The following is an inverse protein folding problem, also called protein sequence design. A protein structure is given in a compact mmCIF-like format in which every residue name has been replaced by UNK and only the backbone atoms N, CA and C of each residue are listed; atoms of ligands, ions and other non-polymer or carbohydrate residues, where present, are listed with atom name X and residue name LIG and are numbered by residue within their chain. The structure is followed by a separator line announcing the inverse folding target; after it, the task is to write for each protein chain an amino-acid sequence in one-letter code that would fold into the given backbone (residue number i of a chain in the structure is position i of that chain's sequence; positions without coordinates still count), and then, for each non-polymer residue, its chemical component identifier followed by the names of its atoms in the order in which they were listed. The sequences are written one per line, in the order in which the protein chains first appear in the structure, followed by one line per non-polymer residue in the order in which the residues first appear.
data_IF_531361808895
#
_entry.id   IF_531361808895
#
_cell.length_a   1.000
_cell.length_b   1.000
_cell.length_c   1.000
_cell.angle_alpha   90.00
_cell.angle_beta   90.00
_cell.angle_gamma   90.00
#
_symmetry.space_group_name_H-M   'P 1'
#
loop_
_entity.id
_entity.type
_entity.pdbx_description
1 polymer ?
#
# COMPACT_ATOMS: atom_id res chain seq x y z
N UNK A 1 5.79 -14.12 0.59
CA UNK A 1 5.34 -13.26 0.63
C UNK A 1 4.68 -11.81 -0.02
N UNK A 2 3.74 -11.07 -0.34
CA UNK A 2 3.38 -10.36 -1.24
C UNK A 2 5.16 -9.26 -1.45
N UNK A 3 5.17 -9.12 -0.37
CA UNK A 3 6.58 -8.10 -0.42
C UNK A 3 7.46 -8.80 -1.01
N UNK A 4 8.29 -10.29 -0.21
CA UNK A 4 9.23 -10.44 -1.02
C UNK A 4 9.15 -10.94 -2.20
N UNK A 5 7.30 -10.65 -2.95
CA UNK A 5 7.83 -10.94 -4.44
C UNK A 5 7.39 -9.79 -5.50
N UNK A 6 6.99 -8.67 -4.60
CA UNK A 6 7.40 -7.50 -5.83
C UNK A 6 9.10 -7.07 -5.15
N UNK A 7 9.90 -7.60 -4.26
CA UNK A 7 10.97 -6.38 -4.09
C UNK A 7 11.33 -7.34 -5.23
N UNK A 8 11.68 -8.50 -5.39
CA UNK A 8 12.31 -9.50 -6.42
C UNK A 8 11.87 -9.46 -7.50
N UNK A 9 10.43 -8.86 -7.66
CA UNK A 9 10.18 -8.80 -9.23
C UNK A 9 10.38 -7.43 -9.73
N UNK A 10 11.19 -6.20 -8.87
CA UNK A 10 11.55 -5.01 -8.92
C UNK A 10 12.94 -5.10 -9.44
N UNK A 11 13.48 -6.15 -8.70
CA UNK A 11 15.19 -6.49 -8.63
C UNK A 11 15.52 -7.01 -9.82
N UNK A 12 14.84 -7.84 -10.11
CA UNK A 12 14.57 -8.77 -11.47
C UNK A 12 14.63 -7.94 -12.79
N UNK A 13 13.46 -6.97 -12.58
CA UNK A 13 13.51 -5.92 -13.83
C UNK A 13 14.41 -5.28 -13.66
N UNK A 14 15.31 -4.60 -13.07
CA UNK A 14 16.37 -4.05 -12.64
C UNK A 14 17.39 -4.71 -13.05
N UNK A 15 17.86 -5.73 -13.24
CA UNK A 15 18.85 -6.59 -13.52
C UNK A 15 18.46 -7.21 -15.00
N UNK A 16 17.61 -7.37 -15.41
CA UNK A 16 17.26 -7.12 -17.22
C UNK A 16 17.18 -5.77 -17.77
N UNK A 17 16.75 -4.90 -16.98
CA UNK A 17 17.40 -3.26 -17.38
C UNK A 17 19.07 -3.58 -17.97
N UNK A 18 19.79 -3.65 -16.81
CA UNK A 18 21.26 -3.56 -16.58
C UNK A 18 21.64 -4.01 -17.61
N UNK A 19 21.13 -5.72 -18.38
CA UNK A 19 22.08 -6.59 -19.20
C UNK A 19 21.43 -6.01 -20.50
N UNK A 20 20.64 -4.96 -20.32
CA UNK A 20 19.84 -4.60 -21.67
C UNK A 20 19.13 -6.10 -22.69
N UNK A 21 18.83 -6.79 -21.71
CA UNK A 21 17.59 -7.65 -22.14
C UNK A 21 16.38 -7.26 -22.09
N UNK A 22 16.11 -6.23 -21.47
CA UNK A 22 14.73 -5.35 -22.13
C UNK A 22 15.31 -3.98 -22.34
N UNK A 23 14.02 -3.32 -23.11
CA UNK A 23 13.89 -2.14 -22.86
C UNK A 23 14.38 -1.22 -22.17
N UNK A 24 14.89 -0.09 -22.33
CA UNK A 24 15.03 0.83 -21.24
C UNK A 24 14.11 1.43 -20.92
N UNK A 25 13.64 1.74 -19.62
CA UNK A 25 12.45 2.31 -18.60
C UNK A 25 13.07 3.05 -17.99
N UNK A 26 12.22 4.15 -17.88
CA UNK A 26 12.17 5.50 -16.39
C UNK A 26 11.11 5.06 -15.73
N UNK A 27 10.06 4.51 -15.74
CA UNK A 27 8.99 4.14 -14.70
C UNK A 27 8.85 2.99 -14.27
N UNK A 28 8.40 2.49 -13.39
CA UNK A 28 7.36 1.04 -12.97
C UNK A 28 6.01 1.53 -12.53
N UNK A 29 5.18 1.00 -13.19
CA UNK A 29 3.23 1.32 -12.57
C UNK A 29 3.50 -0.10 -11.93
N UNK A 30 2.88 0.14 -10.55
CA UNK A 30 2.69 -1.41 -9.82
C UNK A 30 0.83 -0.79 -9.42
N UNK A 31 0.13 -2.06 -10.03
CA UNK A 31 -1.35 -1.70 -9.74
C UNK A 31 -1.50 -2.60 -8.78
N UNK A 32 -2.52 -2.36 -7.92
CA UNK A 32 -2.81 -3.22 -6.67
C UNK A 32 -4.26 -3.65 -7.31
N UNK A 33 -4.94 -4.41 -6.46
CA UNK A 33 -6.52 -4.86 -6.44
C UNK A 33 -7.12 -3.17 -5.54
N UNK A 34 -8.35 -3.43 -6.05
CA UNK A 34 -9.06 -2.54 -5.25
C UNK A 34 -9.44 -3.12 -3.78
N UNK A 35 -9.01 -4.06 -3.16
CA UNK A 35 -9.22 -4.44 -1.50
C UNK A 35 -7.84 -5.04 -1.06
N UNK A 36 -6.51 -3.69 -1.85
CA UNK A 36 -5.25 -4.68 -1.18
C UNK A 36 -5.03 -3.27 -0.27
N UNK A 37 -4.74 -3.74 0.71
CA UNK A 37 -4.18 -2.52 2.18
C UNK A 37 -2.53 -2.14 1.30
N UNK A 38 -2.35 -0.67 0.95
CA UNK A 38 -1.65 -0.19 0.11
C UNK A 38 -0.69 0.30 1.45
N UNK A 39 -0.82 -0.15 2.70
CA UNK A 39 0.25 0.40 3.54
C UNK A 39 1.34 -0.87 3.63
N UNK A 40 1.32 -2.02 3.49
CA UNK A 40 2.64 -2.71 3.42
C UNK A 40 3.35 -2.52 1.99
N UNK A 41 2.77 -2.29 1.29
CA UNK A 41 3.49 -2.36 -0.81
C UNK A 41 3.80 -0.67 -0.17
N UNK A 42 3.40 0.37 0.19
CA UNK A 42 4.06 1.37 0.54
C UNK A 42 5.11 1.56 1.31
N UNK A 43 5.00 0.82 2.40
CA UNK A 43 6.41 1.04 3.19
C UNK A 43 7.49 0.00 2.83
N UNK A 44 7.44 -1.08 1.71
CA UNK A 44 8.36 -1.77 1.42
C UNK A 44 9.08 -0.96 0.22
N UNK A 45 8.39 -0.49 -0.52
CA UNK A 45 8.61 1.04 -1.11
C UNK A 45 9.93 2.14 -0.82
N UNK A 46 9.44 2.25 0.08
CA UNK A 46 10.19 3.47 1.04
C UNK A 46 11.21 2.58 2.05
N UNK A 47 11.25 1.62 2.48
CA UNK A 47 11.92 1.06 3.77
C UNK A 47 12.94 -0.37 2.88
N UNK A 48 12.71 -0.65 2.41
CA UNK A 48 13.74 -1.87 1.56
C UNK A 48 15.06 -1.17 0.70
N UNK A 49 15.76 -1.48 1.11
CA UNK A 49 17.27 -1.30 0.30
C UNK A 49 17.57 -1.25 -0.74
N UNK A 50 17.43 -2.74 -1.20
CA UNK A 50 17.30 -2.64 -2.79
C UNK A 50 16.54 -2.26 -3.79
N UNK A 51 15.18 -1.72 -3.28
CA UNK A 51 14.07 -0.84 -3.79
C UNK A 51 14.91 0.39 -3.89
N UNK A 52 15.16 1.11 -2.59
CA UNK A 52 15.66 2.40 -2.51
C UNK A 52 16.80 2.65 -3.11
N UNK A 53 17.77 1.45 -3.45
CA UNK A 53 19.08 2.16 -4.25
C UNK A 53 18.19 2.22 -6.05
N UNK A 54 17.60 1.53 -6.48
CA UNK A 54 17.37 1.99 -7.99
C UNK A 54 15.93 2.45 -8.32
N UNK A 55 14.89 2.24 -7.39
CA UNK A 55 13.80 3.71 -7.41
C UNK A 55 13.13 4.25 -6.37
N UNK A 56 12.66 5.30 -6.53
CA UNK A 56 12.08 6.12 -5.51
C UNK A 56 10.38 5.91 -6.46
N UNK A 57 9.42 6.49 -4.77
CA UNK A 57 8.43 6.24 -5.11
C UNK A 57 8.15 7.80 -5.82
N UNK A 58 7.55 7.90 -6.71
CA UNK A 58 7.20 8.97 -7.32
C UNK A 58 5.43 9.90 -6.79
N UNK A 59 4.81 8.87 -6.67
CA UNK A 59 3.51 9.40 -6.12
C UNK A 59 2.24 7.77 -5.98
N UNK A 60 1.61 8.32 -5.39
CA UNK A 60 -0.02 7.20 -5.39
C UNK A 60 -1.12 7.53 -6.09
N UNK A 61 -1.89 7.29 -7.30
CA UNK A 61 -2.27 7.28 -7.30
C UNK A 61 -4.05 6.10 -7.37
N UNK A 62 -4.72 6.53 -6.71
CA UNK A 62 -6.26 5.81 -6.49
C UNK A 62 -7.38 6.45 -7.19
N UNK A 63 -7.84 5.38 -7.96
CA UNK A 63 -8.59 5.42 -8.77
C UNK A 63 -9.94 5.27 -8.27
N UNK A 64 -11.18 6.03 -8.25
CA UNK A 64 -12.63 6.14 -7.55
C UNK A 64 -13.71 5.91 -8.08
N UNK A 65 -14.81 5.14 -8.45
CA UNK A 65 -15.77 5.06 -9.16
C UNK A 65 -16.99 6.45 -8.59
N UNK A 66 -17.25 7.20 -9.45
CA UNK A 66 -18.18 7.98 -8.87
C UNK A 66 -19.58 7.84 -8.49
N UNK A 67 -20.03 6.20 -9.36
CA UNK A 67 -21.48 5.95 -8.86
C UNK A 67 -21.24 5.06 -7.91
N UNK A 68 -20.28 4.59 -7.24
CA UNK A 68 -20.76 3.59 -6.34
C UNK A 68 -19.08 3.90 -4.99
N UNK A 69 -18.41 5.16 -5.28
CA UNK A 69 -17.16 5.05 -4.34
C UNK A 69 -17.69 5.69 -3.29
N UNK A 70 -18.70 6.43 -3.03
CA UNK A 70 -19.50 6.58 -1.42
C UNK A 70 -19.69 5.37 -0.69
N UNK A 71 -20.47 4.56 -1.39
CA UNK A 71 -20.85 3.17 -0.60
C UNK A 71 -19.83 2.13 -0.57
N UNK A 72 -18.51 2.39 -1.03
CA UNK A 72 -17.51 1.82 -1.30
C UNK A 72 -16.69 2.11 -0.02
N UNK A 73 -16.59 3.19 0.09
CA UNK A 73 -15.68 3.91 0.85
C UNK A 73 -16.50 3.56 2.64
N UNK A 74 -17.35 3.40 2.43
CA UNK A 74 -18.16 3.27 3.89
C UNK A 74 -17.89 1.63 4.18
N UNK A 75 -17.86 0.81 3.33
CA UNK A 75 -18.51 -0.59 3.78
C UNK A 75 -16.55 -1.24 3.64
N UNK A 76 -15.50 -0.83 2.61
CA UNK A 76 -14.44 -1.05 2.32
C UNK A 76 -12.91 -0.66 3.34
N UNK A 77 -12.37 -0.70 4.49
CA UNK A 77 -11.71 -0.19 5.47
C UNK A 77 -10.38 0.32 4.27
N UNK A 78 -10.03 -0.60 3.43
CA UNK A 78 -8.98 -0.91 2.39
C UNK A 78 -8.96 0.37 1.55
N UNK A 79 -10.43 0.78 0.73
CA UNK A 79 -10.28 1.55 0.32
C UNK A 79 -9.82 3.11 0.61
N UNK A 80 -10.69 3.29 2.07
CA UNK A 80 -10.85 4.29 2.71
C UNK A 80 -9.15 5.00 2.66
N UNK A 81 -8.07 3.82 3.30
CA UNK A 81 -7.17 3.58 3.56
C UNK A 81 -6.50 3.98 2.07
N UNK A 82 -6.58 3.29 0.64
CA UNK A 82 -6.34 3.46 -0.57
C UNK A 82 -6.44 5.43 -1.10
N UNK A 83 -7.77 5.79 -0.47
CA UNK A 83 -7.91 7.26 -0.59
C UNK A 83 -6.99 7.98 -0.02
N UNK A 84 -6.52 7.71 1.31
CA UNK A 84 -5.87 8.70 2.33
C UNK A 84 -4.67 8.55 1.97
N UNK A 85 -4.39 7.31 1.27
CA UNK A 85 -2.61 7.66 0.92
C UNK A 85 -2.47 8.22 -0.26
N UNK A 86 -3.43 8.79 -1.56
CA UNK A 86 -3.00 8.93 -2.33
C UNK A 86 -2.52 10.21 -2.50
N UNK A 87 -1.98 10.66 -3.61
CA UNK A 87 -1.75 11.61 -3.81
C UNK A 87 -2.36 12.52 -5.34
N UNK A 88 -2.79 11.48 -5.69
CA UNK A 88 -3.99 12.09 -7.18
C UNK A 88 -5.16 11.53 -6.62
N UNK A 89 -6.37 11.77 -7.18
CA UNK A 89 -7.19 11.03 -6.79
C UNK A 89 -8.39 10.83 -8.52
N UNK A 90 -7.97 10.02 -8.95
CA UNK A 90 -9.07 9.57 -10.58
C UNK A 90 -10.33 9.49 -10.66
N UNK A 91 -11.24 10.61 -10.09
CA UNK A 91 -12.89 10.23 -10.45
C UNK A 91 -12.65 9.60 -11.95
N UNK A 92 -13.78 8.45 -12.02
CA UNK A 92 -14.16 7.71 -13.24
C UNK A 92 -15.79 7.80 -12.78
N UNK A 93 -16.41 7.29 -14.25
CA UNK A 93 -17.63 7.40 -13.68
C UNK A 93 -18.62 8.70 -13.65
N UNK A 94 -18.69 9.48 -13.74
CA UNK A 94 -19.06 10.56 -13.47
C UNK A 94 -19.95 11.06 -14.51
N UNK A 95 -20.11 10.47 -15.70
CA UNK A 95 -21.49 10.44 -16.41
C UNK A 95 -22.35 9.62 -15.99
N UNK A 96 -22.26 8.58 -15.21
CA UNK A 96 -23.38 7.65 -15.08
C UNK A 96 -23.69 8.21 -13.50
N UNK A 97 -22.85 9.09 -12.85
CA UNK A 97 -23.27 9.34 -11.59
C UNK A 97 -24.44 10.39 -11.51
N UNK A 98 -25.58 10.57 -10.88
CA UNK A 98 -26.29 11.69 -10.58
C UNK A 98 -25.58 12.82 -10.06
N UNK A 99 -26.02 14.37 -10.00
CA UNK A 99 -25.57 15.29 -8.95
C UNK A 99 -25.28 14.56 -7.43
N UNK A 100 -26.34 14.52 -6.79
CA UNK A 100 -26.37 13.97 -5.55
C UNK A 100 -25.24 13.39 -4.99
N UNK A 101 -24.98 11.93 -5.85
CA UNK A 101 -24.46 11.01 -5.75
C UNK A 101 -23.12 10.87 -5.57
N UNK A 102 -22.34 12.18 -6.85
CA UNK A 102 -21.20 12.97 -6.97
C UNK A 102 -21.03 13.84 -5.57
N UNK A 103 -21.91 14.51 -4.99
CA UNK A 103 -21.42 15.54 -4.17
C UNK A 103 -21.26 14.70 -2.69
N UNK A 104 -21.89 13.20 -2.53
CA UNK A 104 -22.02 12.80 -1.35
C UNK A 104 -20.11 12.46 -1.36
N UNK A 105 -19.78 11.53 -2.80
CA UNK A 105 -18.69 11.05 -2.68
C UNK A 105 -17.46 12.38 -2.58
N UNK A 106 -17.67 13.47 -3.08
CA UNK A 106 -16.83 14.08 -3.07
C UNK A 106 -16.53 15.18 -0.95
N UNK A 107 -18.01 14.66 -0.79
CA UNK A 107 -17.83 15.29 0.64
C UNK A 107 -16.58 13.57 1.34
N UNK A 108 -17.42 13.06 1.17
CA UNK A 108 -16.28 11.58 1.96
C UNK A 108 -14.58 11.51 1.21
N UNK A 109 -14.64 12.06 -0.03
CA UNK A 109 -13.28 11.90 -0.57
C UNK A 109 -12.47 13.10 0.49
N UNK A 110 -13.48 14.39 0.40
CA UNK A 110 -12.65 15.78 1.26
C UNK A 110 -12.26 15.53 2.93
N UNK A 111 -13.46 14.36 3.16
CA UNK A 111 -12.87 14.22 4.66
C UNK A 111 -11.70 13.02 5.10
N UNK A 112 -11.62 12.03 4.12
CA UNK A 112 -10.44 10.60 3.76
C UNK A 112 -9.38 11.45 3.04
N UNK A 113 -9.16 12.48 2.28
CA UNK A 113 -8.04 13.05 1.59
C UNK A 113 -7.65 14.49 1.42
N UNK A 114 -8.24 15.50 2.10
CA UNK A 114 -8.32 16.95 1.72
C UNK A 114 -7.25 17.83 0.79
N UNK A 115 -5.98 16.68 0.80
CA UNK A 115 -5.02 17.35 0.01
C UNK A 115 -4.91 16.59 -1.43
N UNK A 116 -5.37 15.56 -1.88
CA UNK A 116 -4.98 15.29 -3.30
C UNK A 116 -6.32 15.56 -3.91
N UNK A 117 -5.49 16.15 -5.50
CA UNK A 117 -6.34 16.68 -6.24
C UNK A 117 -7.17 15.55 -6.79
N UNK A 118 -8.68 16.14 -7.30
CA UNK A 118 -9.24 15.06 -7.69
C UNK A 118 -9.59 15.49 -9.57
N UNK A 119 -9.12 14.42 -10.52
CA UNK A 119 -9.06 14.39 -11.92
C UNK A 119 -10.16 13.96 -12.14
N UNK A 120 -11.21 14.08 -12.80
CA UNK A 120 -12.39 13.90 -13.52
C UNK A 120 -11.55 12.89 -14.91
N UNK A 121 -11.92 11.64 -15.03
CA UNK A 121 -11.40 10.84 -15.71
C UNK A 121 -12.90 10.32 -16.85
N UNK A 122 -12.98 10.41 -18.15
CA UNK A 122 -13.92 9.93 -19.17
C UNK A 122 -13.34 8.69 -19.83
N UNK A 123 -13.81 7.43 -20.22
CA UNK A 123 -13.49 6.76 -21.03
C UNK A 123 -11.75 6.35 -21.17
N UNK A 124 -10.98 6.59 -19.57
CA UNK A 124 -9.79 6.67 -19.70
C UNK A 124 -8.85 7.52 -20.35
N UNK A 125 -9.63 8.73 -20.61
CA UNK A 125 -8.80 9.73 -21.36
C UNK A 125 -8.56 10.77 -20.06
N UNK A 126 -6.85 10.77 -19.94
CA UNK A 126 -6.23 11.79 -18.62
C UNK A 126 -4.73 12.12 -19.14
N UNK A 127 -4.82 13.50 -19.65
CA UNK A 127 -3.30 13.76 -19.87
C UNK A 127 -2.07 13.20 -18.66
N UNK A 128 -1.34 12.23 -19.30
CA UNK A 128 -0.40 11.33 -18.41
C UNK A 128 0.48 12.53 -17.64
N UNK A 129 0.71 13.72 -18.19
CA UNK A 129 1.48 14.44 -17.63
C UNK A 129 0.90 15.13 -16.07
N UNK A 130 -0.42 14.52 -15.77
CA UNK A 130 -1.43 14.90 -14.72
C UNK A 130 -0.77 13.95 -13.91
N UNK A 131 -0.38 12.95 -13.99
CA UNK A 131 -0.08 11.57 -13.62
C UNK A 131 0.85 11.57 -12.66
N UNK A 132 1.89 12.09 -13.39
CA UNK A 132 3.32 11.68 -12.60
C UNK A 132 3.76 13.50 -12.40
N UNK A 133 5.08 13.03 -11.75
CA UNK A 133 5.53 14.72 -11.24
C UNK A 133 4.68 14.74 -10.24
N UNK A 134 4.11 13.89 -9.34
CA UNK A 134 3.78 14.50 -7.77
C UNK A 134 4.86 15.23 -6.64
N UNK A 135 6.08 15.34 -6.85
CA UNK A 135 7.15 15.15 -6.20
C UNK A 135 7.40 13.75 -5.60
N UNK A 136 8.29 14.08 -4.53
CA UNK A 136 8.55 12.29 -3.88
C UNK A 136 7.40 12.09 -2.95
N UNK A 137 6.78 10.83 -2.89
CA UNK A 137 5.76 10.29 -1.95
C UNK A 137 6.37 10.90 -0.40
N UNK A 138 5.93 11.75 0.02
CA UNK A 138 5.56 11.71 1.62
C UNK A 138 4.62 11.98 2.41
N UNK A 139 4.25 10.68 3.35
CA UNK A 139 3.63 10.14 4.45
C UNK A 139 3.38 11.34 5.46
N UNK A 140 4.25 12.41 5.63
CA UNK A 140 4.36 13.50 6.73
C UNK A 140 2.97 14.65 5.63
N UNK A 141 2.84 14.74 4.74
CA UNK A 141 2.20 15.74 3.97
C UNK A 141 0.65 14.78 3.85
N UNK A 142 0.59 14.10 4.58
CA UNK A 142 -0.83 12.73 4.52
C UNK A 142 -1.72 13.07 6.13
N UNK A 143 -2.82 12.24 6.30
CA UNK A 143 -3.48 12.48 7.34
C UNK A 143 -2.36 11.65 8.50
N UNK A 144 -2.76 11.93 9.95
CA UNK A 144 -2.09 11.62 10.99
C UNK A 144 -2.35 9.89 10.89
N UNK A 145 -3.12 9.42 10.22
CA UNK A 145 -3.40 8.00 10.66
C UNK A 145 -2.48 6.91 9.18
N UNK A 146 -2.42 8.12 8.37
CA UNK A 146 -1.52 7.29 7.43
C UNK A 146 -0.22 7.19 8.24
N UNK A 147 0.17 7.98 8.71
CA UNK A 147 1.67 7.99 9.42
C UNK A 147 1.31 6.94 10.24
N UNK A 148 0.56 6.70 11.25
CA UNK A 148 0.08 5.54 11.56
C UNK A 148 0.09 4.48 11.50
N UNK A 149 -0.54 4.01 10.14
CA UNK A 149 -0.62 2.79 9.20
C UNK A 149 0.50 2.26 8.39
N UNK A 150 1.49 2.78 8.06
CA UNK A 150 2.82 3.16 8.11
C UNK A 150 4.13 2.53 8.98
N UNK A 151 3.98 3.35 9.94
CA UNK A 151 4.56 2.73 11.08
C UNK A 151 4.35 1.68 11.83
N UNK A 152 3.00 1.27 11.71
CA UNK A 152 2.37 -0.51 12.13
C UNK A 152 2.91 -0.94 11.43
N UNK A 153 3.35 -1.12 9.91
CA UNK A 153 4.23 -1.68 9.18
C UNK A 153 5.48 -2.20 9.42
N UNK A 154 6.09 -1.12 9.55
CA UNK A 154 7.47 -1.04 10.20
C UNK A 154 7.75 -1.78 11.33
N UNK A 155 6.76 -1.82 12.60
CA UNK A 155 7.05 -2.59 13.91
C UNK A 155 6.58 -4.34 13.48
N UNK A 156 5.73 -4.54 12.18
CA UNK A 156 5.49 -6.02 11.56
C UNK A 156 6.82 -6.57 11.45
N UNK A 157 7.56 -5.46 10.58
CA UNK A 157 8.96 -6.34 9.84
C UNK A 157 9.92 -6.39 10.81
N UNK A 158 9.77 -6.15 12.13
CA UNK A 158 11.15 -6.28 13.37
C UNK A 158 11.21 -7.63 13.14
N UNK A 159 12.24 -8.16 13.65
CA UNK A 159 12.84 -9.43 13.87
C UNK A 159 11.67 -10.52 14.86
N UNK A 160 11.43 -11.58 13.98
CA UNK A 160 10.76 -12.52 14.96
C UNK A 160 11.87 -12.66 16.11
N UNK A 161 11.45 -12.55 17.43
CA UNK A 161 12.32 -12.64 18.44
C UNK A 161 11.72 -13.70 18.81
N UNK A 162 13.14 -15.05 18.61
CA UNK A 162 12.81 -16.64 18.50
C UNK A 162 12.64 -16.50 20.12
N UNK A 163 11.25 -17.09 20.35
CA UNK A 163 10.64 -17.71 21.54
C UNK A 163 11.02 -19.22 20.82
N UNK A 164 12.26 -19.71 21.85
CA UNK A 164 12.79 -20.99 22.33
C UNK A 164 11.76 -21.59 23.04
N UNK A 165 11.18 -21.99 22.77
CA UNK A 165 10.40 -22.95 24.22
C UNK A 165 11.42 -23.65 24.44
N UNK A 166 11.81 -23.12 25.88
CA UNK A 166 12.99 -24.47 26.13
C UNK A 166 11.77 -25.69 26.85
N UNK A 167 11.82 -26.60 26.77
CA UNK A 167 10.96 -27.75 27.41
C UNK A 167 12.00 -28.37 28.22
N UNK A 168 12.28 -27.77 29.43
CA UNK A 168 12.81 -28.39 30.75
C UNK A 168 12.13 -29.51 31.14
N UNK A 169 12.40 -30.98 30.83
CA UNK A 169 11.82 -32.17 31.74
C UNK A 169 12.95 -32.13 32.26
N UNK A 170 12.07 -32.13 33.37
CA UNK A 170 12.63 -32.72 34.82
C UNK A 170 11.78 -33.85 34.90
N UNK A 171 12.04 -35.10 34.83
CA UNK A 171 11.73 -36.49 35.40
C UNK A 171 12.51 -36.42 36.55
N UNK A 172 11.87 -36.31 37.94
CA UNK A 172 12.84 -37.05 39.43
C UNK A 172 11.77 -37.96 39.31
N UNK A 173 12.73 -38.99 38.98
CA UNK A 173 12.04 -40.61 39.84
C UNK A 173 12.50 -40.65 40.93
N UNK A 174 11.71 -40.81 41.73
CA UNK A 174 11.55 -40.86 43.30
C UNK A 174 10.71 -42.84 43.36
N UNK A 175 12.23 -43.21 43.74
CA UNK A 175 11.76 -44.89 43.90
C UNK A 175 11.80 -45.23 45.51
N UNK A 176 10.69 -45.17 46.14
CA UNK A 176 10.09 -45.79 47.29
C UNK A 176 10.46 -47.03 46.91
N UNK A 177 11.59 -47.75 47.97
CA UNK A 177 11.37 -48.76 48.88
C UNK A 177 10.47 -49.27 49.72
N UNK A 178 10.02 -50.00 50.03
CA UNK A 178 9.49 -51.01 50.91
C UNK A 178 10.07 -51.81 51.45
N UNK A 179 10.11 -52.41 52.50
CA UNK A 179 10.93 -53.04 52.99
C UNK A 179 9.40 -54.14 53.68
N UNK A 180 9.32 -55.03 54.23
CA UNK A 180 8.90 -55.45 54.65
C UNK A 180 7.06 -56.41 54.15
#
# INVERSE_FOLDING_TARGET
TVRGDLVNTLRDMMMLRLREDVPSFDRVLIETTGLADPAPILHTLMSDQLVTNYFRLDGVITTVDAANGADTLDKQFESVKQVAVADRLLVTKTDIADAATRDALEARLTAANPGAPRITVLDGDVDPAMLFNAGLYDPQTKTPDVERWLRDEAYADGPEDGHEHGHGADHSHDVNRHDD
#
